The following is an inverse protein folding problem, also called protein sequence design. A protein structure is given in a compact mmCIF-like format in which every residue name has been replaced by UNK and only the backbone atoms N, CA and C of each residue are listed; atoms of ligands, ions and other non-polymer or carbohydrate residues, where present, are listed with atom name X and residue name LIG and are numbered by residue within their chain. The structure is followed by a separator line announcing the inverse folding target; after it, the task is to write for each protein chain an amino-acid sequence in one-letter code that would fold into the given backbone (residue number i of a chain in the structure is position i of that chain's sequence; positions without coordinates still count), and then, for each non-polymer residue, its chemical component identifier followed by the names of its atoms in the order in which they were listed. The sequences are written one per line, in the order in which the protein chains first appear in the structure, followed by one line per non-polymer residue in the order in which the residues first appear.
data_IF_723200152152
#
_entry.id   IF_723200152152
#
_cell.length_a   1.000
_cell.length_b   1.000
_cell.length_c   1.000
_cell.angle_alpha   90.00
_cell.angle_beta   90.00
_cell.angle_gamma   90.00
#
_symmetry.space_group_name_H-M   'P 1'
#
loop_
_entity.id
_entity.type
_entity.pdbx_description
1 polymer ?
#
# COMPACT_ATOMS: atom_id res chain seq x y z
N UNK A 1 17.58 35.82 -76.45
CA UNK A 1 18.56 34.58 -76.36
C UNK A 1 17.95 34.20 -74.67
N UNK A 2 17.60 33.10 -74.98
CA UNK A 2 17.82 32.09 -74.24
C UNK A 2 17.53 32.24 -72.59
N UNK A 3 16.85 31.36 -71.90
CA UNK A 3 16.12 30.15 -71.78
C UNK A 3 15.77 29.90 -70.12
N UNK A 4 14.80 29.31 -70.17
CA UNK A 4 14.19 28.75 -68.67
C UNK A 4 14.97 27.57 -68.23
N UNK A 5 14.67 27.40 -66.88
CA UNK A 5 14.73 26.30 -66.19
C UNK A 5 14.58 26.91 -64.59
N UNK A 6 14.09 26.15 -63.78
CA UNK A 6 14.00 24.28 -63.80
C UNK A 6 14.06 24.55 -62.05
N UNK A 7 12.93 23.66 -61.23
CA UNK A 7 13.10 23.13 -60.22
C UNK A 7 14.41 22.88 -59.71
N UNK A 8 14.80 22.88 -57.95
CA UNK A 8 14.18 21.49 -57.06
C UNK A 8 14.55 21.80 -55.62
N UNK A 9 14.49 21.29 -55.05
CA UNK A 9 14.78 21.27 -53.39
C UNK A 9 16.09 20.59 -53.11
N UNK A 10 16.58 21.00 -51.48
CA UNK A 10 16.72 20.68 -50.42
C UNK A 10 17.52 20.77 -49.66
N UNK A 11 17.18 20.78 -48.49
CA UNK A 11 17.73 20.57 -46.72
C UNK A 11 18.43 21.57 -46.39
N UNK A 12 18.12 22.38 -45.18
CA UNK A 12 18.63 22.84 -44.24
C UNK A 12 17.97 22.46 -42.75
N UNK A 13 17.95 21.11 -41.88
CA UNK A 13 17.17 20.77 -40.77
C UNK A 13 16.95 21.23 -39.65
N UNK A 14 15.97 21.47 -39.21
CA UNK A 14 15.70 21.59 -37.46
C UNK A 14 15.38 20.09 -36.86
N UNK A 15 16.24 19.91 -36.23
CA UNK A 15 16.25 18.74 -35.43
C UNK A 15 14.77 19.03 -34.24
N UNK A 16 14.25 17.62 -34.63
CA UNK A 16 12.99 17.77 -33.90
C UNK A 16 13.03 16.21 -32.54
N UNK A 17 13.62 16.79 -31.29
CA UNK A 17 13.53 15.54 -30.66
C UNK A 17 11.96 15.24 -30.49
N UNK A 18 11.75 14.32 -30.16
CA UNK A 18 9.91 13.44 -29.75
C UNK A 18 10.13 13.58 -28.54
N UNK A 19 9.31 14.25 -27.86
CA UNK A 19 8.75 13.96 -26.29
C UNK A 19 7.46 13.36 -27.01
N UNK A 20 7.64 12.13 -26.68
CA UNK A 20 6.66 10.51 -26.64
C UNK A 20 6.16 10.59 -25.60
N UNK A 21 4.91 10.79 -25.72
CA UNK A 21 4.09 9.98 -24.55
C UNK A 21 3.99 10.58 -23.54
N UNK A 22 3.02 10.96 -22.44
CA UNK A 22 2.50 11.25 -21.72
C UNK A 22 1.64 10.76 -21.82
N UNK A 23 0.83 9.44 -21.89
CA UNK A 23 -0.61 9.10 -21.99
C UNK A 23 -1.40 9.57 -20.94
N UNK A 24 -1.98 10.06 -21.72
CA UNK A 24 -3.54 10.56 -20.75
C UNK A 24 -4.85 9.48 -20.40
N UNK A 25 -4.17 8.91 -19.17
CA UNK A 25 -5.23 7.91 -18.64
C UNK A 25 -6.23 8.33 -18.17
N UNK A 26 -7.57 8.21 -19.13
CA UNK A 26 -8.59 8.63 -18.98
C UNK A 26 -9.46 9.14 -17.92
N UNK A 27 -10.15 9.67 -17.93
CA UNK A 27 -11.21 10.10 -16.69
C UNK A 27 -11.84 8.80 -16.73
N UNK A 28 -12.01 8.04 -16.35
CA UNK A 28 -13.32 7.29 -16.53
C UNK A 28 -14.64 7.95 -15.46
N UNK A 29 -15.67 7.88 -15.85
CA UNK A 29 -16.83 8.90 -15.61
C UNK A 29 -17.35 7.90 -14.25
N UNK A 30 -17.62 9.47 -13.09
CA UNK A 30 -17.45 8.23 -12.03
C UNK A 30 -18.84 8.02 -11.73
N UNK A 31 -19.87 7.78 -12.72
CA UNK A 31 -21.15 7.58 -11.90
C UNK A 31 -21.57 6.18 -12.62
N UNK A 32 -21.00 5.48 -13.48
CA UNK A 32 -21.70 4.07 -14.15
C UNK A 32 -20.41 2.88 -13.53
N UNK A 33 -19.45 3.43 -13.67
CA UNK A 33 -18.11 2.38 -12.68
C UNK A 33 -17.93 1.74 -11.51
N UNK A 34 -18.60 2.24 -10.55
CA UNK A 34 -18.54 1.87 -9.54
C UNK A 34 -18.71 0.15 -8.70
N UNK A 35 -19.82 0.16 -9.61
CA UNK A 35 -20.42 -1.35 -8.89
C UNK A 35 -19.69 -2.35 -9.79
N UNK A 36 -18.95 -1.99 -10.95
CA UNK A 36 -18.50 -3.15 -11.97
C UNK A 36 -16.85 -3.17 -11.30
N UNK A 37 -16.37 -2.01 -10.90
CA UNK A 37 -14.61 -2.21 -10.20
C UNK A 37 -14.88 -3.21 -8.64
N UNK A 38 -16.21 -2.61 -8.22
CA UNK A 38 -16.29 -3.56 -6.65
C UNK A 38 -16.28 -4.87 -6.94
N UNK A 39 -17.21 -5.33 -7.50
CA UNK A 39 -17.82 -6.76 -8.36
C UNK A 39 -16.73 -7.18 -8.95
N UNK A 40 -16.01 -6.81 -9.46
CA UNK A 40 -14.16 -7.06 -10.16
C UNK A 40 -13.57 -7.23 -8.78
N UNK A 41 -13.29 -7.05 -7.84
CA UNK A 41 -11.83 -6.79 -6.88
C UNK A 41 -12.55 -7.76 -5.89
N UNK A 42 -14.25 -8.06 -5.53
CA UNK A 42 -14.50 -8.80 -4.70
C UNK A 42 -14.38 -10.32 -4.92
N UNK A 43 -14.73 -10.67 -6.68
CA UNK A 43 -14.23 -12.05 -7.05
C UNK A 43 -12.72 -12.45 -7.21
N UNK A 44 -11.83 -11.51 -7.53
CA UNK A 44 -10.21 -11.60 -7.57
C UNK A 44 -9.60 -11.51 -6.42
N UNK A 45 -9.57 -10.65 -5.56
CA UNK A 45 -9.25 -10.24 -4.26
C UNK A 45 -10.34 -10.90 -2.91
N UNK A 46 -10.74 -12.18 -3.04
CA UNK A 46 -11.97 -12.21 -2.01
C UNK A 46 -11.24 -12.20 -0.25
N UNK A 47 -10.76 -12.17 -0.11
CA UNK A 47 -9.71 -11.77 0.69
C UNK A 47 -8.28 -10.91 0.97
N UNK A 48 -7.61 -10.66 2.36
CA UNK A 48 -6.62 -10.05 2.57
C UNK A 48 -5.60 -11.03 2.42
N UNK A 49 -4.41 -10.91 1.40
CA UNK A 49 -3.04 -11.56 1.52
C UNK A 49 -2.57 -10.96 3.45
N UNK A 50 -1.18 -12.40 3.80
CA UNK A 50 -0.31 -12.13 4.34
C UNK A 50 0.90 -10.97 4.13
N UNK A 51 1.01 -9.48 5.12
CA UNK A 51 1.39 -8.73 4.42
C UNK A 51 2.78 -8.54 4.41
N UNK A 52 3.43 -9.67 4.90
CA UNK A 52 5.00 -9.66 4.80
C UNK A 52 5.71 -10.49 3.80
N UNK A 53 6.77 -10.38 3.10
CA UNK A 53 7.30 -11.34 2.03
C UNK A 53 8.58 -12.21 2.79
N UNK A 54 8.34 -13.27 2.12
CA UNK A 54 9.47 -14.08 2.79
C UNK A 54 9.81 -14.54 4.54
N UNK A 55 8.82 -14.31 5.20
CA UNK A 55 8.60 -14.36 6.17
C UNK A 55 7.59 -15.21 7.04
N UNK A 56 7.43 -16.15 8.03
CA UNK A 56 6.29 -16.60 8.51
C UNK A 56 5.42 -16.10 9.56
N UNK A 57 4.17 -16.18 9.27
CA UNK A 57 3.04 -15.25 10.44
C UNK A 57 3.80 -15.71 11.03
N UNK A 58 4.17 -14.69 12.24
CA UNK A 58 4.71 -14.76 13.68
C UNK A 58 3.88 -13.59 14.00
N UNK A 59 3.31 -13.64 15.27
CA UNK A 59 2.70 -12.79 16.32
C UNK A 59 3.54 -12.03 17.29
N UNK A 60 3.33 -10.92 17.60
CA UNK A 60 4.64 -10.32 18.33
C UNK A 60 4.11 -10.46 19.66
N UNK A 61 5.10 -10.88 20.17
CA UNK A 61 5.12 -11.01 21.94
C UNK A 61 6.19 -10.51 22.87
N UNK A 62 6.13 -9.92 23.05
CA UNK A 62 7.15 -9.48 24.61
C UNK A 62 7.04 -8.90 25.68
N UNK A 63 7.99 -8.41 26.52
CA UNK A 63 7.74 -8.23 27.70
C UNK A 63 6.48 -6.60 27.58
N UNK A 64 6.34 -6.17 26.75
CA UNK A 64 5.55 -5.13 26.57
C UNK A 64 3.99 -5.52 25.78
N UNK A 65 3.66 -6.49 25.73
CA UNK A 65 2.48 -7.17 25.70
C UNK A 65 2.49 -7.80 24.28
N UNK A 66 1.21 -8.58 24.42
CA UNK A 66 0.80 -9.43 23.15
C UNK A 66 0.37 -8.46 21.73
N UNK A 67 0.59 -9.02 20.86
CA UNK A 67 0.48 -8.25 19.20
C UNK A 67 -0.55 -8.76 18.93
N UNK A 68 -1.79 -9.20 19.74
CA UNK A 68 -3.06 -9.96 19.34
C UNK A 68 -3.63 -8.70 19.34
N UNK A 69 -4.66 -8.79 18.45
CA UNK A 69 -6.02 -8.07 18.22
C UNK A 69 -6.59 -7.97 19.62
N UNK A 70 -7.19 -6.69 20.41
CA UNK A 70 -7.99 -6.59 21.46
C UNK A 70 -7.09 -6.95 22.53
N UNK A 71 -5.87 -6.97 22.62
CA UNK A 71 -4.76 -6.96 24.21
C UNK A 71 -5.08 -5.52 24.30
N UNK A 72 -4.95 -5.60 25.70
CA UNK A 72 -5.12 -4.65 26.69
C UNK A 72 -3.01 -4.04 26.94
N UNK A 73 -3.65 -2.09 26.27
CA UNK A 73 -2.87 -1.36 26.26
C UNK A 73 -3.51 -0.31 27.32
N UNK A 74 -2.36 0.38 27.80
CA UNK A 74 -1.87 1.36 28.84
C UNK A 74 -3.35 2.42 28.72
N UNK A 75 -3.94 3.25 30.28
CA UNK A 75 -4.93 3.65 29.78
C UNK A 75 -6.46 3.41 29.26
N UNK A 76 -6.62 1.84 29.52
CA UNK A 76 -7.70 1.16 28.64
C UNK A 76 -8.00 0.78 27.73
N UNK A 77 -7.12 1.37 26.97
CA UNK A 77 -6.74 1.07 24.98
C UNK A 77 -6.83 0.09 25.01
N UNK A 78 -7.44 -0.96 23.57
CA UNK A 78 -7.21 -2.09 23.49
C UNK A 78 -6.29 -2.20 22.20
N UNK A 79 -5.55 -2.79 21.67
CA UNK A 79 -5.16 -2.84 20.36
C UNK A 79 -5.83 -3.06 19.57
N UNK A 80 -5.73 -2.10 18.37
CA UNK A 80 -6.28 -2.38 17.10
C UNK A 80 -5.93 -3.06 15.82
N UNK A 81 -4.88 -3.61 15.82
CA UNK A 81 -4.57 -4.62 14.67
C UNK A 81 -3.73 -5.85 15.49
N UNK A 82 -2.78 -6.03 14.27
CA UNK A 82 -2.73 -7.53 14.86
C UNK A 82 -0.85 -7.01 14.48
N UNK A 83 0.02 -7.05 15.63
CA UNK A 83 1.84 -6.70 15.22
C UNK A 83 2.39 -7.81 14.61
N UNK A 84 2.74 -8.48 13.57
CA UNK A 84 3.74 -8.90 12.87
C UNK A 84 4.97 -9.16 13.30
N UNK A 85 5.57 -9.85 13.67
CA UNK A 85 6.77 -9.63 14.07
C UNK A 85 8.06 -9.78 12.64
N UNK A 86 8.84 -8.89 12.48
CA UNK A 86 10.02 -9.11 11.71
C UNK A 86 11.09 -8.43 11.66
N UNK A 87 11.94 -8.51 11.31
CA UNK A 87 13.54 -7.96 11.27
C UNK A 87 13.24 -6.44 10.54
N UNK A 88 13.73 -5.54 10.93
CA UNK A 88 13.80 -4.40 10.15
C UNK A 88 14.37 -4.20 8.84
N UNK A 89 13.89 -3.76 7.76
CA UNK A 89 13.95 -3.89 6.38
C UNK A 89 13.41 -5.10 5.55
N UNK A 90 12.41 -5.85 6.19
CA UNK A 90 11.71 -7.03 5.73
C UNK A 90 10.96 -6.04 4.59
N UNK A 91 9.94 -6.63 3.54
CA UNK A 91 9.52 -5.98 2.64
C UNK A 91 7.82 -6.30 3.18
N UNK A 92 7.09 -5.41 3.15
CA UNK A 92 5.63 -4.76 3.31
C UNK A 92 4.98 -5.15 1.93
N UNK A 93 3.80 -5.62 1.83
CA UNK A 93 3.25 -5.90 0.82
C UNK A 93 1.83 -5.36 1.01
N UNK A 94 1.34 -4.96 -0.14
CA UNK A 94 -0.58 -4.41 0.07
C UNK A 94 -0.91 -5.87 0.08
N UNK A 95 -2.12 -6.03 1.37
CA UNK A 95 -2.53 -6.95 1.49
C UNK A 95 -4.10 -7.21 0.80
N UNK A 96 -4.19 -5.75 -0.01
CA UNK A 96 -5.60 -6.35 -1.15
C UNK A 96 -5.00 -4.47 -1.96
N UNK A 97 -5.37 -4.95 -3.24
CA UNK A 97 -5.42 -3.79 -3.91
C UNK A 97 -6.09 -2.66 -3.85
N UNK A 98 -5.50 -1.27 -4.07
CA UNK A 98 -6.94 0.07 -3.71
C UNK A 98 -5.59 1.46 -3.82
N UNK A 99 -6.17 2.33 -3.41
CA UNK A 99 -5.51 3.48 -3.18
C UNK A 99 -4.76 3.91 -1.93
N UNK A 100 -3.14 3.91 -2.06
CA UNK A 100 -2.70 4.54 -1.11
C UNK A 100 -2.14 5.82 -0.86
N UNK A 101 -1.60 5.90 0.69
CA UNK A 101 -1.51 7.39 0.80
C UNK A 101 -0.54 7.23 1.90
N UNK A 102 0.68 8.00 2.47
CA UNK A 102 1.53 7.85 3.63
C UNK A 102 1.24 8.49 4.99
N UNK A 103 0.85 7.75 6.25
CA UNK A 103 1.25 8.72 6.79
C UNK A 103 2.05 9.09 7.96
N UNK A 104 2.30 10.51 8.57
CA UNK A 104 3.72 10.48 9.35
C UNK A 104 2.98 10.39 10.90
N UNK A 105 4.62 10.55 11.45
CA UNK A 105 4.83 9.92 12.85
C UNK A 105 3.98 10.29 14.18
N UNK A 106 3.18 11.58 13.96
CA UNK A 106 2.49 11.62 15.39
C UNK A 106 1.14 11.06 15.88
N UNK A 107 0.83 9.93 15.53
CA UNK A 107 -0.12 9.17 16.40
C UNK A 107 0.33 7.98 17.16
N UNK A 108 1.80 7.69 17.29
CA UNK A 108 2.08 6.49 17.52
C UNK A 108 2.54 5.60 16.87
N UNK A 109 1.60 5.44 15.21
CA UNK A 109 2.04 4.65 14.36
C UNK A 109 3.29 4.71 13.85
N UNK A 110 4.26 6.05 13.97
CA UNK A 110 5.09 6.41 13.16
C UNK A 110 5.25 6.36 11.41
N UNK A 111 6.12 5.97 10.89
CA UNK A 111 5.91 6.32 8.96
C UNK A 111 4.54 4.79 9.29
N UNK A 112 3.54 4.87 8.66
CA UNK A 112 2.99 4.02 8.13
C UNK A 112 2.17 4.34 6.16
N UNK A 113 1.41 3.54 5.91
CA UNK A 113 0.53 3.53 4.75
C UNK A 113 -0.68 2.72 5.17
N UNK A 114 -1.71 3.96 4.35
CA UNK A 114 -3.13 3.72 4.56
C UNK A 114 -3.60 2.94 3.00
N UNK A 115 -3.92 2.11 2.58
CA UNK A 115 -4.89 1.75 1.46
C UNK A 115 -6.19 1.38 1.53
N UNK A 116 -7.01 2.59 0.87
CA UNK A 116 -8.22 2.51 0.42
C UNK A 116 -8.91 1.34 -0.34
N UNK A 117 -9.70 0.36 -0.43
CA UNK A 117 -9.83 -0.95 -1.10
C UNK A 117 -11.07 0.33 -1.66
N UNK A 118 -11.67 -0.97 -3.06
CA UNK A 118 -12.63 -0.78 -3.86
C UNK A 118 -14.16 -1.28 -3.06
N UNK A 119 -13.69 -1.84 -2.13
CA UNK A 119 -15.06 -2.77 -1.62
C UNK A 119 -15.06 -1.28 -0.11
N UNK A 120 -14.67 -0.56 -0.07
CA UNK A 120 -14.34 0.49 0.68
C UNK A 120 -14.14 0.37 2.47
N UNK A 121 -13.15 -0.87 2.71
CA UNK A 121 -12.79 -1.22 3.77
C UNK A 121 -11.23 -0.42 3.66
N UNK A 122 -10.63 -0.36 4.68
CA UNK A 122 -8.95 0.41 4.87
C UNK A 122 -7.80 -0.47 5.40
N UNK A 123 -7.08 -0.83 4.80
CA UNK A 123 -5.85 -1.20 5.49
C UNK A 123 -4.96 -0.53 6.23
N UNK A 124 -4.05 -0.72 7.41
CA UNK A 124 -2.94 0.51 7.95
C UNK A 124 -2.14 -0.85 7.64
N UNK A 125 -0.25 -0.05 7.43
CA UNK A 125 0.35 -0.76 7.74
C UNK A 125 1.53 0.33 8.72
N UNK A 126 1.48 -0.24 10.09
CA UNK A 126 2.38 0.52 10.97
C UNK A 126 4.12 0.58 11.24
N UNK A 127 4.77 0.97 11.64
CA UNK A 127 5.98 1.30 12.15
C UNK A 127 7.21 1.31 11.22
N UNK A 128 6.82 1.54 10.21
CA UNK A 128 7.53 1.40 8.89
C UNK A 128 8.86 2.05 9.30
N UNK A 129 9.99 1.64 8.15
CA UNK A 129 11.43 2.40 8.31
C UNK A 129 10.82 3.26 6.78
N UNK A 130 10.95 2.48 5.61
CA UNK A 130 11.22 3.30 4.36
C UNK A 130 9.33 2.97 4.29
N UNK A 131 8.97 3.93 3.07
CA UNK A 131 7.63 4.10 2.19
C UNK A 131 8.07 3.82 0.63
N UNK A 132 7.35 2.90 0.02
CA UNK A 132 7.80 2.62 -1.23
C UNK A 132 6.67 3.33 -2.54
N UNK A 133 5.88 4.10 -2.33
CA UNK A 133 4.52 4.93 -2.58
C UNK A 133 4.71 5.85 -3.18
N UNK A 134 4.37 6.85 -3.73
CA UNK A 134 3.60 8.01 -4.32
C UNK A 134 2.02 8.39 -2.86
N UNK A 135 1.67 9.63 -2.82
CA UNK A 135 0.32 9.40 -2.25
C UNK A 135 -0.19 9.90 -3.15
N UNK A 136 -1.66 8.87 -2.86
CA UNK A 136 -2.75 8.75 -4.11
C UNK A 136 -2.71 7.65 -4.97
N UNK A 137 -1.50 6.95 -5.30
CA UNK A 137 -0.57 5.66 -5.75
C UNK A 137 -1.83 5.01 -5.93
N UNK A 138 -2.06 4.27 -6.74
CA UNK A 138 -3.32 2.73 -7.06
C UNK A 138 -1.99 2.00 -6.73
N UNK A 139 -2.21 0.81 -5.80
CA UNK A 139 -1.61 -0.29 -5.54
C UNK A 139 -2.19 -1.35 -5.77
N UNK A 140 -1.68 -2.85 -6.52
CA UNK A 140 -2.20 -3.58 -6.40
C UNK A 140 -1.96 -4.78 -5.45
N UNK A 141 -2.41 -5.58 -5.23
CA UNK A 141 -2.32 -6.40 -4.40
C UNK A 141 -0.78 -7.25 -4.31
N UNK A 142 0.00 -7.54 -3.36
CA UNK A 142 1.20 -7.96 -3.38
C UNK A 142 2.38 -6.96 -3.95
N UNK A 143 2.20 -6.09 -4.10
CA UNK A 143 2.84 -4.85 -4.59
C UNK A 143 3.70 -4.12 -2.91
N UNK A 144 5.43 -3.90 -3.13
CA UNK A 144 5.88 -3.54 -1.95
C UNK A 144 5.29 -2.20 -1.73
N UNK A 145 4.75 -1.71 -0.50
CA UNK A 145 4.35 -0.53 -0.36
C UNK A 145 5.46 -0.12 1.11
N UNK A 146 6.97 -0.66 1.12
CA UNK A 146 7.76 -0.14 2.24
C UNK A 146 8.66 -1.16 2.96
N UNK A 147 8.99 -0.95 4.11
CA UNK A 147 9.77 -1.62 4.48
C UNK A 147 9.25 -1.85 6.32
N UNK A 148 9.59 -3.11 6.83
CA UNK A 148 9.71 -3.65 8.45
C UNK A 148 10.44 -2.66 9.06
N UNK A 149 9.84 -1.37 10.22
CA UNK A 149 10.74 -0.71 11.07
C UNK A 149 10.57 -0.94 12.52
N UNK A 150 10.60 0.21 13.13
CA UNK A 150 10.45 0.70 14.43
C UNK A 150 10.15 2.42 14.66
N UNK A 151 9.24 2.42 14.02
CA UNK A 151 8.98 4.42 13.89
C UNK A 151 7.75 4.25 14.70
N UNK A 152 7.56 5.41 15.44
CA UNK A 152 6.36 5.57 16.12
C UNK A 152 6.73 5.19 17.41
N UNK A 153 5.61 4.78 18.45
CA UNK A 153 5.96 4.03 19.51
C UNK A 153 6.56 2.64 19.85
N UNK A 154 6.75 2.00 18.48
CA UNK A 154 7.99 0.87 18.47
C UNK A 154 9.26 0.95 18.70
N UNK A 155 9.33 2.02 19.14
CA UNK A 155 11.10 3.32 18.95
C UNK A 155 11.51 2.60 20.31
N UNK A 156 11.17 1.86 21.40
CA UNK A 156 11.37 1.26 22.24
C UNK A 156 12.87 0.19 22.17
N UNK A 157 13.71 0.38 22.75
CA UNK A 157 14.98 -0.37 22.81
C UNK A 157 14.07 -1.95 22.83
N UNK A 158 12.99 -1.97 23.99
CA UNK A 158 13.38 -3.71 24.47
C UNK A 158 11.21 -4.06 24.06
N UNK A 159 11.04 -3.30 22.65
CA UNK A 159 9.78 -3.71 21.75
C UNK A 159 10.84 -4.36 20.48
N UNK A 160 10.48 -5.44 20.22
CA UNK A 160 10.98 -6.41 19.02
C UNK A 160 10.72 -5.56 17.67
N UNK A 161 10.97 -5.07 16.86
CA UNK A 161 10.82 -4.92 15.39
C UNK A 161 9.60 -6.04 14.76
N UNK A 162 8.51 -5.44 13.93
CA UNK A 162 6.81 -5.41 13.42
C UNK A 162 6.76 -4.93 12.52
N UNK A 163 5.37 -4.99 11.95
CA UNK A 163 4.31 -4.53 11.57
C UNK A 163 3.51 -4.52 12.07
N UNK A 164 2.88 -3.42 11.91
CA UNK A 164 1.68 -3.29 13.15
C UNK A 164 0.84 -3.00 11.48
N UNK A 165 -0.35 -3.83 11.93
CA UNK A 165 -1.53 -3.87 10.85
C UNK A 165 -2.91 -3.67 11.28
N UNK A 166 -3.62 -3.13 10.82
CA UNK A 166 -5.18 -2.88 10.90
C UNK A 166 -5.76 -3.08 9.78
N UNK A 167 -7.06 -4.10 10.19
CA UNK A 167 -7.89 -4.07 9.00
C UNK A 167 -9.34 -3.04 9.32
N UNK A 168 -10.03 -2.11 8.86
CA UNK A 168 -10.66 -1.19 9.30
C UNK A 168 -11.85 -1.77 8.20
N UNK A 169 -13.09 -1.26 8.65
CA UNK A 169 -14.40 -0.94 7.81
C UNK A 169 -14.68 -0.14 7.14
N UNK A 170 -15.74 -0.16 6.54
CA UNK A 170 -16.58 1.31 5.88
C UNK A 170 -16.67 2.02 6.58
N UNK A 171 -17.36 1.62 7.81
CA UNK A 171 -17.06 2.94 9.32
C UNK A 171 -15.91 3.18 9.85
N UNK A 172 -14.71 2.64 9.84
CA UNK A 172 -12.98 3.36 10.18
C UNK A 172 -13.31 2.07 11.93
N UNK A 173 -14.30 1.39 11.43
CA UNK A 173 -13.94 0.59 12.65
C UNK A 173 -13.23 -0.92 12.68
N UNK A 174 -11.87 -0.69 13.25
CA UNK A 174 -11.29 -1.77 13.59
C UNK A 174 -11.66 -2.96 13.78
N UNK A 175 -11.33 -4.00 13.18
CA UNK A 175 -11.68 -5.21 13.03
C UNK A 175 -10.33 -6.35 13.08
N UNK A 176 -10.56 -7.85 14.02
CA UNK A 176 -9.25 -8.92 13.74
C UNK A 176 -8.88 -8.92 12.37
N UNK A 177 -7.94 -8.60 12.30
CA UNK A 177 -7.08 -9.19 10.77
C UNK A 177 -6.86 -10.48 10.48
N UNK A 178 -6.76 -10.95 11.53
CA UNK A 178 -6.76 -12.76 11.23
C UNK A 178 -7.56 -13.47 10.75
N UNK A 179 -8.94 -13.65 10.85
CA UNK A 179 -9.95 -14.01 10.27
C UNK A 179 -10.52 -13.74 8.88
N UNK A 180 -9.78 -12.73 8.33
CA UNK A 180 -9.99 -11.88 7.02
C UNK A 180 -9.04 -12.23 6.09
N UNK A 181 -7.75 -13.07 6.42
CA UNK A 181 -6.84 -13.14 5.82
C UNK A 181 -6.71 -14.57 5.06
N UNK A 182 -6.00 -14.39 3.85
CA UNK A 182 -6.21 -15.94 3.33
C UNK A 182 -4.62 -16.55 3.80
N UNK A 183 -4.65 -17.17 4.79
CA UNK A 183 -3.52 -17.64 5.38
C UNK A 183 -3.01 -18.91 4.66
N UNK A 184 -3.93 -19.19 3.87
CA UNK A 184 -3.57 -20.89 3.35
C UNK A 184 -3.03 -20.96 2.13
N UNK A 185 -3.35 -19.85 1.39
CA UNK A 185 -2.35 -19.84 0.30
C UNK A 185 -0.83 -19.68 0.30
N UNK A 186 -0.23 -20.91 0.83
CA UNK A 186 1.02 -21.94 0.12
C UNK A 186 0.78 -22.51 -0.66
N UNK A 187 0.82 -22.76 -2.37
CA UNK A 187 0.23 -23.50 -3.07
C UNK A 187 1.17 -23.32 -4.37
#
# INVERSE_FOLDING_TARGET
MDRNDGRSNRNGGVNLWPLAGVAAVGLLTAAVAQPAITHYFAWKEPAYTFPLRDVRLQIRADRYGSGRFGARRSGGRKHKGVDFAAPVGTPVLAAKSGWAWIGQRNDGMGNHVLIKHPDGTTTRYGHLDTTEIADGQWIWQGTPVGTVGKSGNAKAKAIRAHLHFEVLTKRGLAVNPLPQMDINRDD
#
